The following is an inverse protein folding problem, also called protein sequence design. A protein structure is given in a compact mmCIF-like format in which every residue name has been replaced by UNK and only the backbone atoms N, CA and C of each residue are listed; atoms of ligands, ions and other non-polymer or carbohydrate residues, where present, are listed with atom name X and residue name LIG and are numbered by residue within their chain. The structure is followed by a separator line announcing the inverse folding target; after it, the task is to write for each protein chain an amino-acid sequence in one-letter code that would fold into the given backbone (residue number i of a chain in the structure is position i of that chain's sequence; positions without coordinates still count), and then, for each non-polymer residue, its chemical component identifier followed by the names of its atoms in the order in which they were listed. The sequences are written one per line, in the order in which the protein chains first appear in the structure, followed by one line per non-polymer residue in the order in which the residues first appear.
data_IF_917212316944
#
_entry.id   IF_917212316944
#
_cell.length_a   1.000
_cell.length_b   1.000
_cell.length_c   1.000
_cell.angle_alpha   90.00
_cell.angle_beta   90.00
_cell.angle_gamma   90.00
#
_symmetry.space_group_name_H-M   'P 1'
#
loop_
_entity.id
_entity.type
_entity.pdbx_description
1 polymer ?
#
# COMPACT_ATOMS: atom_id res chain seq x y z
N UNK A 1 -20.26 70.16 -30.02
CA UNK A 1 -19.82 69.27 -28.72
C UNK A 1 -20.44 67.84 -28.91
N UNK A 2 -19.78 66.84 -29.33
CA UNK A 2 -19.82 65.54 -29.43
C UNK A 2 -19.00 64.50 -28.80
N UNK A 3 -19.62 63.75 -28.27
CA UNK A 3 -19.02 62.21 -27.78
C UNK A 3 -19.43 62.11 -26.21
N UNK A 4 -20.43 61.13 -26.55
CA UNK A 4 -20.92 59.46 -26.55
C UNK A 4 -19.75 58.97 -25.25
N UNK A 5 -20.20 58.69 -24.46
CA UNK A 5 -19.80 57.84 -23.40
C UNK A 5 -20.31 56.30 -24.30
N UNK A 6 -18.93 55.74 -23.51
CA UNK A 6 -19.14 54.01 -24.18
C UNK A 6 -19.40 53.23 -23.27
N UNK A 7 -20.26 52.38 -22.96
CA UNK A 7 -20.43 50.64 -22.07
C UNK A 7 -19.37 50.47 -22.20
N UNK A 8 -18.29 50.15 -21.16
CA UNK A 8 -17.33 49.62 -20.87
C UNK A 8 -17.83 47.56 -20.91
N UNK A 9 -17.32 46.74 -21.52
CA UNK A 9 -18.15 45.46 -21.68
C UNK A 9 -17.31 44.78 -20.60
N UNK A 10 -18.36 43.82 -19.93
CA UNK A 10 -17.82 43.07 -19.39
C UNK A 10 -16.36 42.33 -19.16
N UNK A 11 -15.67 42.21 -18.40
CA UNK A 11 -14.59 41.50 -18.32
C UNK A 11 -14.80 40.02 -18.56
N UNK A 12 -15.38 38.71 -18.96
CA UNK A 12 -15.83 38.09 -19.22
C UNK A 12 -14.81 37.19 -18.37
N UNK A 13 -14.62 36.62 -17.30
CA UNK A 13 -13.64 36.09 -16.27
C UNK A 13 -13.52 34.42 -17.17
N UNK A 14 -12.31 34.00 -17.82
CA UNK A 14 -11.96 33.07 -18.92
C UNK A 14 -12.58 31.86 -17.89
N UNK A 15 -14.08 31.73 -17.98
CA UNK A 15 -14.35 30.02 -18.23
C UNK A 15 -13.78 28.88 -19.07
N UNK A 16 -12.35 28.76 -18.72
CA UNK A 16 -11.69 27.35 -19.21
C UNK A 16 -10.78 26.80 -18.38
N UNK A 17 -11.39 26.35 -16.75
CA UNK A 17 -10.68 25.27 -16.41
C UNK A 17 -11.39 24.27 -16.73
N UNK A 18 -10.41 23.52 -17.79
CA UNK A 18 -11.35 22.48 -18.32
C UNK A 18 -10.61 21.41 -16.87
N UNK A 19 -11.63 20.55 -16.53
CA UNK A 19 -11.51 19.13 -15.32
C UNK A 19 -10.19 18.16 -16.32
N UNK A 20 -9.35 18.58 -16.55
CA UNK A 20 -8.33 17.63 -16.43
C UNK A 20 -7.10 18.01 -15.56
N UNK A 21 -6.67 18.40 -14.18
CA UNK A 21 -5.75 17.74 -13.75
C UNK A 21 -5.73 17.67 -12.10
N UNK A 22 -6.68 17.10 -12.00
CA UNK A 22 -6.77 16.44 -10.38
C UNK A 22 -5.61 15.06 -10.65
N UNK A 23 -4.87 15.24 -10.22
CA UNK A 23 -3.47 14.73 -10.71
C UNK A 23 -3.14 14.04 -9.10
N UNK A 24 -2.56 12.99 -9.31
CA UNK A 24 -2.00 12.27 -8.26
C UNK A 24 -0.90 12.99 -7.88
N UNK A 25 -1.24 13.13 -6.37
CA UNK A 25 0.79 13.56 -5.71
C UNK A 25 1.53 12.94 -6.78
N UNK A 26 2.39 14.08 -7.25
CA UNK A 26 4.01 13.64 -7.91
C UNK A 26 4.49 12.60 -7.09
N UNK A 27 5.11 12.02 -8.03
CA UNK A 27 6.34 11.17 -7.58
C UNK A 27 7.62 11.80 -6.46
N UNK A 28 7.91 11.45 -5.05
CA UNK A 28 8.96 12.35 -4.45
C UNK A 28 7.84 12.90 -3.47
N UNK A 29 6.79 13.21 -3.24
CA UNK A 29 5.70 13.86 -2.17
C UNK A 29 6.22 13.11 -1.02
N UNK A 30 5.99 11.87 -1.18
CA UNK A 30 6.41 10.77 0.32
C UNK A 30 7.52 10.92 0.93
N UNK A 31 8.61 10.96 -0.64
CA UNK A 31 9.76 11.66 0.31
C UNK A 31 10.31 13.15 0.63
N UNK A 32 9.63 13.59 0.30
CA UNK A 32 9.66 15.23 1.03
C UNK A 32 8.87 15.20 1.96
N UNK A 33 7.60 14.55 2.63
CA UNK A 33 7.25 14.74 3.83
C UNK A 33 7.48 14.04 4.71
N UNK A 34 8.12 13.37 4.68
CA UNK A 34 8.96 12.03 5.56
C UNK A 34 10.46 12.27 5.35
N UNK A 35 11.29 13.03 6.45
CA UNK A 35 12.37 13.34 6.54
C UNK A 35 13.06 13.03 7.87
N UNK A 36 12.27 11.83 8.54
CA UNK A 36 12.95 11.76 10.18
C UNK A 36 13.79 10.66 10.57
N UNK A 37 14.32 9.79 9.53
CA UNK A 37 15.12 9.17 9.68
C UNK A 37 14.82 7.61 10.21
N UNK A 38 13.69 7.70 10.93
CA UNK A 38 12.94 6.70 10.89
C UNK A 38 11.68 6.08 9.93
N UNK A 39 10.34 6.36 10.23
CA UNK A 39 9.61 6.38 9.65
C UNK A 39 8.42 7.80 9.89
N UNK A 40 7.48 7.97 9.22
CA UNK A 40 6.52 8.65 9.10
C UNK A 40 5.28 7.82 9.27
N UNK A 41 3.76 8.91 9.81
CA UNK A 41 2.30 8.26 9.78
C UNK A 41 2.13 9.42 9.30
N UNK A 42 1.51 8.51 7.88
CA UNK A 42 0.67 9.56 6.81
C UNK A 42 -0.49 9.53 6.53
N UNK A 43 -1.63 10.34 6.59
CA UNK A 43 -2.65 10.07 5.69
C UNK A 43 -3.79 9.28 6.86
N UNK A 44 -3.10 8.89 8.35
CA UNK A 44 -3.94 8.19 8.90
C UNK A 44 -4.00 6.69 9.03
N UNK A 45 -3.47 6.06 7.46
CA UNK A 45 -3.08 4.43 6.76
C UNK A 45 -2.02 4.60 6.34
N UNK A 46 -0.81 5.35 5.98
CA UNK A 46 0.44 5.10 5.69
C UNK A 46 1.63 5.01 6.94
N UNK A 47 2.24 4.01 6.53
CA UNK A 47 3.59 4.31 7.33
C UNK A 47 4.80 4.56 6.28
N UNK A 48 5.35 5.54 6.42
CA UNK A 48 6.10 5.82 5.39
C UNK A 48 7.95 6.03 5.41
N UNK A 49 8.96 5.48 4.96
CA UNK A 49 10.19 5.45 5.11
C UNK A 49 10.52 6.98 5.02
N UNK A 50 11.42 7.23 6.24
CA UNK A 50 12.28 8.24 6.51
C UNK A 50 13.32 7.97 6.14
N UNK A 51 14.21 7.29 5.76
CA UNK A 51 15.65 7.06 5.23
C UNK A 51 15.38 7.59 3.42
N UNK A 52 16.33 8.05 2.98
CA UNK A 52 16.69 8.70 1.94
C UNK A 52 16.65 7.15 1.16
N UNK A 53 17.57 6.04 0.93
CA UNK A 53 17.86 5.26 0.49
C UNK A 53 16.61 3.84 0.36
N UNK A 54 15.62 4.32 1.54
CA UNK A 54 14.32 3.46 1.14
C UNK A 54 13.76 3.59 0.02
N UNK A 55 13.54 3.01 -1.18
CA UNK A 55 12.33 3.30 -1.91
C UNK A 55 11.68 2.32 -2.77
N UNK A 56 11.87 0.94 -2.15
CA UNK A 56 10.91 0.15 -2.25
C UNK A 56 11.36 -1.10 -2.07
N UNK A 57 10.31 -2.06 -2.41
CA UNK A 57 10.70 -3.88 -2.25
C UNK A 57 11.90 -4.08 -3.11
N UNK A 58 12.56 -3.64 -3.85
CA UNK A 58 14.05 -3.83 -4.49
C UNK A 58 15.00 -3.05 -3.99
N UNK A 59 14.50 -2.59 -2.65
CA UNK A 59 15.47 -2.11 -1.91
C UNK A 59 16.07 -2.80 -0.98
N UNK A 60 14.95 -3.97 -0.54
CA UNK A 60 14.76 -4.72 0.82
C UNK A 60 16.55 -5.55 0.44
N UNK A 61 17.00 -5.73 1.35
CA UNK A 61 18.07 -6.88 1.77
C UNK A 61 18.55 -7.39 2.97
N UNK A 62 19.62 -8.59 3.21
CA UNK A 62 19.83 -9.08 4.75
C UNK A 62 20.54 -7.91 5.33
N UNK A 63 21.43 -6.89 4.76
CA UNK A 63 22.17 -5.68 5.48
C UNK A 63 21.42 -4.16 5.79
N UNK A 64 19.70 -4.76 5.30
CA UNK A 64 18.85 -3.68 5.91
C UNK A 64 17.61 -3.70 6.30
N UNK A 65 17.12 -5.41 5.96
CA UNK A 65 15.73 -6.04 6.16
C UNK A 65 14.77 -5.61 7.81
N UNK A 66 15.91 -5.24 8.41
CA UNK A 66 15.59 -5.04 10.03
C UNK A 66 14.90 -3.80 10.13
N UNK A 67 15.02 -3.12 9.54
CA UNK A 67 14.73 -1.78 8.98
C UNK A 67 13.03 -1.37 8.28
N UNK A 68 12.71 -2.06 7.61
CA UNK A 68 11.62 -2.31 6.87
C UNK A 68 10.85 -3.54 8.05
N UNK A 69 11.76 -4.61 8.48
CA UNK A 69 10.74 -5.37 9.17
C UNK A 69 9.96 -4.19 10.46
N UNK A 70 10.80 -3.37 10.98
CA UNK A 70 10.21 -2.23 12.15
C UNK A 70 9.39 -1.24 11.68
N UNK A 71 9.62 -0.95 10.04
CA UNK A 71 7.88 -0.44 9.35
C UNK A 71 7.04 -1.45 9.43
N UNK A 72 7.30 -2.19 9.55
CA UNK A 72 5.76 -3.39 9.19
C UNK A 72 5.11 -3.79 10.43
N UNK A 73 6.19 -3.61 11.34
CA UNK A 73 5.86 -3.93 13.41
C UNK A 73 4.80 -2.88 13.43
N UNK A 74 5.43 -1.54 13.00
CA UNK A 74 4.72 -0.16 13.01
C UNK A 74 3.30 0.00 12.34
N UNK A 75 3.23 -0.61 11.00
CA UNK A 75 2.06 -0.78 10.74
C UNK A 75 1.36 -1.68 11.10
N UNK A 76 1.28 -2.81 11.97
CA UNK A 76 0.86 -3.78 12.84
C UNK A 76 0.37 -3.41 14.33
N UNK A 77 0.94 -2.02 14.48
CA UNK A 77 0.67 -1.70 15.99
C UNK A 77 -0.36 -0.55 15.37
N UNK A 78 -0.85 0.03 14.47
CA UNK A 78 -1.82 0.89 14.26
C UNK A 78 -3.01 -0.05 13.49
N UNK A 79 -2.90 -1.09 12.79
CA UNK A 79 -4.16 -1.72 12.63
C UNK A 79 -3.53 -3.34 12.44
N UNK A 80 -3.83 -3.95 13.87
CA UNK A 80 -3.38 -5.12 14.24
C UNK A 80 -4.29 -6.74 14.48
N UNK A 81 -5.51 -5.79 14.20
CA UNK A 81 -6.87 -6.60 14.37
C UNK A 81 -7.54 -7.52 13.07
N UNK A 82 -7.93 -8.52 13.47
CA UNK A 82 -8.51 -9.77 12.65
C UNK A 82 -9.18 -8.89 11.17
N UNK A 83 -9.68 -7.70 11.43
CA UNK A 83 -10.05 -7.29 9.97
C UNK A 83 -9.06 -6.02 9.39
N UNK A 84 -7.80 -6.74 9.96
CA UNK A 84 -6.67 -5.10 9.60
C UNK A 84 -6.27 -6.12 8.23
N UNK A 85 -5.59 -5.87 7.19
CA UNK A 85 -4.60 -5.66 6.22
C UNK A 85 -3.36 -4.81 6.11
N UNK A 86 -2.35 -4.98 6.16
CA UNK A 86 -0.93 -4.03 6.09
C UNK A 86 0.04 -4.55 4.70
N UNK A 87 -0.65 -3.86 3.53
CA UNK A 87 0.11 -4.00 2.60
C UNK A 87 0.91 -2.86 1.56
N UNK A 88 1.96 -3.64 0.60
CA UNK A 88 3.14 -3.00 0.25
C UNK A 88 2.83 -3.84 -0.99
N UNK A 89 3.68 -2.41 -2.14
CA UNK A 89 3.25 -2.99 -3.81
C UNK A 89 4.31 -2.41 -4.32
N UNK A 90 4.80 -3.89 -5.34
CA UNK A 90 5.91 -3.50 -6.12
C UNK A 90 5.77 -2.68 -6.92
N UNK A 91 7.27 -2.29 -7.22
CA UNK A 91 7.28 -1.59 -8.53
C UNK A 91 6.87 -1.59 -9.67
N UNK A 92 5.95 -0.69 -10.11
CA UNK A 92 4.96 -0.84 -11.13
C UNK A 92 3.68 -0.46 -10.89
N UNK A 93 3.60 -0.80 -9.46
CA UNK A 93 1.92 -0.89 -8.97
C UNK A 93 2.08 0.54 -7.77
N UNK A 94 2.83 1.41 -7.77
CA UNK A 94 3.02 2.37 -6.63
C UNK A 94 3.35 3.70 -7.18
N UNK A 95 2.46 4.39 -7.20
CA UNK A 95 2.36 6.03 -7.32
C UNK A 95 3.57 7.01 -7.15
N UNK A 96 4.00 6.28 -5.74
CA UNK A 96 5.49 6.76 -5.03
C UNK A 96 6.08 6.10 -4.47
N UNK A 97 6.99 5.83 -5.11
CA UNK A 97 9.15 6.04 -4.69
C UNK A 97 9.75 5.79 -3.61
N UNK A 98 8.57 6.49 -2.52
CA UNK A 98 9.67 6.00 -1.18
C UNK A 98 8.79 4.78 -1.15
N UNK A 99 9.58 3.91 -0.14
CA UNK A 99 9.01 2.52 0.74
C UNK A 99 7.85 2.88 1.27
N UNK A 100 6.76 2.47 1.12
CA UNK A 100 5.34 2.51 1.94
C UNK A 100 4.92 1.80 2.33
N UNK A 101 3.88 1.59 3.86
CA UNK A 101 2.97 0.35 3.87
C UNK A 101 1.85 0.80 4.42
N UNK A 102 0.55 0.22 3.19
CA UNK A 102 -0.95 0.93 3.31
C UNK A 102 -1.09 -0.32 5.11
N UNK A 103 -1.74 0.14 5.70
CA UNK A 103 -2.36 -0.25 6.92
C UNK A 103 -4.00 -0.21 6.90
N UNK A 104 -4.91 -0.50 6.45
CA UNK A 104 -6.07 -0.74 6.27
C UNK A 104 -7.21 -1.88 7.25
N UNK A 105 -8.73 -1.81 6.96
CA UNK A 105 -9.84 -2.48 7.13
C UNK A 105 -9.78 -3.06 5.82
N UNK A 106 -10.30 -4.39 5.59
CA UNK A 106 -9.80 -5.12 4.16
C UNK A 106 -11.33 -4.97 4.07
N UNK A 107 -12.09 -5.19 2.71
CA UNK A 107 -13.10 -5.10 2.17
C UNK A 107 -13.43 -6.86 2.32
N UNK A 108 -15.03 -6.81 1.76
CA UNK A 108 -15.27 -8.31 1.63
C UNK A 108 -14.58 -9.51 0.73
N UNK A 109 -13.73 -9.15 -0.33
CA UNK A 109 -12.75 -9.81 -0.65
C UNK A 109 -11.85 -10.07 -0.11
N UNK A 110 -11.30 -8.90 0.44
CA UNK A 110 -9.98 -9.22 1.64
C UNK A 110 -10.32 -10.67 2.70
N UNK A 111 -11.81 -10.31 3.05
CA UNK A 111 -11.93 -11.70 4.12
C UNK A 111 -12.22 -13.35 3.40
N UNK A 112 -12.65 -12.67 2.32
CA UNK A 112 -12.60 -14.30 1.00
C UNK A 112 -11.28 -14.76 1.41
N UNK A 113 -10.17 -13.84 0.49
CA UNK A 113 -8.91 -14.23 0.52
C UNK A 113 -8.45 -14.77 1.59
N UNK A 114 -8.40 -14.08 2.72
CA UNK A 114 -8.36 -14.18 4.31
C UNK A 114 -8.38 -15.96 4.63
N UNK A 115 -10.28 -16.35 4.48
CA UNK A 115 -10.44 -17.63 4.79
C UNK A 115 -9.98 -18.61 3.71
N UNK A 116 -9.61 -18.31 2.61
CA UNK A 116 -8.82 -19.48 1.84
C UNK A 116 -7.63 -19.32 1.98
N UNK A 117 -6.93 -18.14 2.74
CA UNK A 117 -5.14 -18.81 2.84
C UNK A 117 -5.55 -19.31 3.94
N UNK A 118 -6.47 -19.23 5.19
CA UNK A 118 -6.54 -19.89 6.31
C UNK A 118 -6.67 -21.66 5.94
N UNK A 119 -7.45 -21.59 5.24
CA UNK A 119 -7.86 -23.30 5.28
C UNK A 119 -6.68 -24.00 4.11
N UNK A 120 -5.94 -23.23 3.50
CA UNK A 120 -4.77 -23.90 2.96
C UNK A 120 -3.21 -23.84 4.03
N UNK A 121 -3.11 -22.64 5.06
CA UNK A 121 -1.71 -22.33 5.31
C UNK A 121 -1.95 -23.14 6.60
N UNK A 122 -2.70 -22.53 7.60
CA UNK A 122 -2.83 -22.99 9.41
C UNK A 122 -2.25 -24.16 9.40
N UNK A 123 -2.18 -25.37 8.98
CA UNK A 123 -2.18 -26.52 9.73
C UNK A 123 -0.85 -26.99 8.54
N UNK A 124 0.10 -26.44 7.45
CA UNK A 124 1.00 -26.24 6.96
C UNK A 124 2.14 -25.60 7.35
N UNK A 125 3.21 -26.65 7.36
CA UNK A 125 4.43 -25.79 7.73
C UNK A 125 4.91 -25.59 6.24
N UNK A 126 5.87 -24.39 6.28
CA UNK A 126 6.12 -23.49 5.08
C UNK A 126 5.45 -22.99 3.97
N UNK A 127 5.69 -22.29 2.91
CA UNK A 127 5.05 -21.43 1.84
C UNK A 127 4.62 -22.37 1.25
N UNK A 128 3.02 -22.00 1.12
CA UNK A 128 2.00 -22.80 0.24
C UNK A 128 1.54 -21.73 -1.02
N UNK A 129 1.34 -22.86 -1.79
CA UNK A 129 1.08 -22.44 -3.24
C UNK A 129 -0.48 -22.64 -3.27
N UNK A 130 -1.22 -21.85 -4.40
CA UNK A 130 -2.29 -22.72 -5.11
C UNK A 130 -3.73 -21.57 -5.02
N UNK A 131 -3.77 -20.82 -6.40
CA UNK A 131 -5.23 -20.54 -6.45
C UNK A 131 -4.78 -18.85 -6.12
N UNK A 132 -3.98 -18.46 -5.27
CA UNK A 132 -3.46 -17.27 -4.60
C UNK A 132 -3.44 -16.67 -6.02
N UNK A 133 -3.82 -14.92 -5.60
CA UNK A 133 -3.77 -13.71 -6.44
C UNK A 133 -2.11 -13.67 -6.89
N UNK A 134 -2.12 -13.95 -7.86
CA UNK A 134 -0.80 -13.54 -8.82
C UNK A 134 0.19 -14.31 -8.67
N UNK A 135 0.13 -15.96 -8.89
CA UNK A 135 0.79 -16.64 -8.36
C UNK A 135 1.60 -16.51 -6.97
N UNK A 136 0.90 -15.89 -5.77
CA UNK A 136 1.37 -16.09 -4.80
C UNK A 136 1.41 -16.99 -4.18
N UNK A 137 2.25 -17.07 -2.70
CA UNK A 137 2.80 -17.47 -1.41
C UNK A 137 2.35 -17.28 -0.24
N UNK A 138 1.52 -17.84 0.49
CA UNK A 138 1.55 -18.10 2.04
C UNK A 138 1.81 -18.51 2.71
N UNK A 139 2.02 -17.90 4.18
CA UNK A 139 2.61 -18.82 5.17
C UNK A 139 1.95 -18.35 6.56
N UNK A 140 1.50 -19.36 7.25
CA UNK A 140 1.24 -18.73 8.65
C UNK A 140 2.28 -18.63 9.45
N UNK A 141 2.53 -17.68 10.65
CA UNK A 141 3.10 -17.43 11.72
C UNK A 141 2.18 -17.30 12.93
N UNK A 142 2.65 -18.26 14.01
CA UNK A 142 1.77 -18.02 15.36
C UNK A 142 1.80 -16.47 16.10
N UNK A 143 2.87 -15.97 15.35
CA UNK A 143 3.10 -14.74 16.47
C UNK A 143 3.78 -13.78 14.97
N UNK A 144 3.83 -12.67 15.39
CA UNK A 144 4.29 -11.65 14.07
C UNK A 144 5.82 -11.61 13.62
N UNK A 145 5.95 -12.05 12.67
CA UNK A 145 7.51 -11.82 12.28
C UNK A 145 7.73 -10.98 11.72
N UNK A 146 9.40 -11.10 11.89
CA UNK A 146 9.94 -9.86 10.79
C UNK A 146 9.87 -10.39 9.58
N UNK A 147 8.61 -9.79 8.85
CA UNK A 147 7.82 -9.68 8.18
C UNK A 147 8.63 -9.86 6.44
N UNK A 148 9.24 -8.83 6.65
CA UNK A 148 10.31 -8.81 4.87
C UNK A 148 11.40 -9.77 5.39
N UNK A 149 11.87 -10.33 6.13
CA UNK A 149 12.44 -11.27 6.41
C UNK A 149 11.89 -12.44 6.06
N UNK A 150 10.99 -13.11 6.89
CA UNK A 150 9.95 -14.09 6.32
C UNK A 150 9.40 -14.25 5.04
N UNK A 151 9.09 -13.40 4.21
CA UNK A 151 8.94 -12.97 2.51
C UNK A 151 10.09 -13.43 1.97
N UNK A 152 11.38 -13.04 2.32
CA UNK A 152 12.82 -13.46 1.81
C UNK A 152 12.84 -14.91 1.50
N UNK A 153 12.14 -15.87 2.31
CA UNK A 153 11.96 -17.38 2.51
C UNK A 153 11.08 -18.30 0.97
N UNK A 154 10.27 -17.13 0.96
CA UNK A 154 9.59 -17.30 -0.17
C UNK A 154 10.43 -17.08 -1.75
N UNK A 155 11.41 -16.59 -1.71
CA UNK A 155 11.80 -16.70 -2.66
C UNK A 155 12.57 -14.95 -2.85
N UNK A 156 12.71 -14.20 -3.82
CA UNK A 156 13.55 -12.65 -4.51
C UNK A 156 11.82 -11.92 -4.10
N UNK A 157 12.44 -11.10 -2.97
CA UNK A 157 11.48 -10.07 -3.24
C UNK A 157 11.27 -8.75 -3.95
N UNK A 158 12.29 -8.51 -4.67
CA UNK A 158 12.23 -6.94 -5.29
C UNK A 158 11.01 -6.41 -6.35
N UNK A 159 10.30 -7.77 -6.79
CA UNK A 159 9.42 -7.62 -7.55
C UNK A 159 8.28 -7.57 -6.81
N UNK A 160 8.07 -7.83 -5.82
CA UNK A 160 6.93 -9.16 -5.28
C UNK A 160 5.93 -7.55 -3.99
N UNK A 161 4.49 -7.86 -4.42
CA UNK A 161 4.12 -7.50 -2.95
C UNK A 161 3.63 -7.84 -1.93
N UNK A 162 3.70 -7.81 -0.77
CA UNK A 162 3.60 -8.47 0.42
C UNK A 162 2.78 -7.86 1.47
N UNK A 163 1.76 -8.42 1.68
CA UNK A 163 0.35 -8.48 2.48
C UNK A 163 0.56 -9.67 3.55
N UNK A 164 -0.04 -8.68 4.53
CA UNK A 164 -0.05 -9.59 6.07
C UNK A 164 -1.65 -9.43 6.58
N UNK A 165 -1.87 -10.74 7.08
CA UNK A 165 -3.73 -10.49 7.46
C UNK A 165 -3.57 -10.87 9.24
N UNK A 166 -3.54 -9.84 9.88
CA UNK A 166 -3.49 -9.95 11.40
C UNK A 166 -4.16 -10.96 11.87
N UNK A 167 -4.45 -11.38 13.16
CA UNK A 167 -5.86 -12.50 13.39
C UNK A 167 -6.06 -13.11 12.51
N UNK A 168 -4.69 -14.08 11.82
CA UNK A 168 -5.54 -15.18 11.31
C UNK A 168 -5.40 -16.66 11.54
N UNK A 169 -6.28 -17.71 11.37
CA UNK A 169 -6.32 -19.59 11.90
C UNK A 169 -6.24 -18.76 13.56
N UNK A 170 -7.27 -18.33 13.97
CA UNK A 170 -7.81 -18.11 15.58
C UNK A 170 -6.20 -16.96 16.03
N UNK A 171 -5.32 -17.06 15.75
CA UNK A 171 -3.54 -16.20 15.90
C UNK A 171 -3.16 -16.33 15.44
N UNK A 172 -2.20 -15.45 15.63
CA UNK A 172 -0.99 -15.01 14.78
C UNK A 172 -1.59 -13.98 13.23
N UNK A 173 -0.68 -14.07 12.26
CA UNK A 173 -0.45 -14.00 11.41
C UNK A 173 -0.43 -14.76 9.58
N UNK A 174 -0.95 -14.36 8.43
CA UNK A 174 -0.51 -14.64 8.01
C UNK A 174 -0.10 -13.76 6.66
N UNK A 175 1.15 -14.32 6.17
CA UNK A 175 2.00 -13.55 5.22
C UNK A 175 1.61 -13.89 4.08
N UNK A 176 1.14 -13.04 2.41
CA UNK A 176 1.22 -13.24 1.27
C UNK A 176 2.64 -12.65 0.88
N UNK A 177 3.27 -13.50 -0.11
CA UNK A 177 4.45 -12.45 -0.76
C UNK A 177 3.52 -12.94 -2.36
N UNK A 178 3.04 -11.67 -3.20
CA UNK A 178 2.16 -11.37 -4.52
C UNK A 178 3.50 -11.02 -5.61
N UNK A 179 3.31 -11.97 -6.40
CA UNK A 179 4.60 -11.56 -7.33
C UNK A 179 3.86 -10.57 -8.88
N UNK A 180 4.58 -9.79 -9.28
CA UNK A 180 4.05 -8.94 -10.59
C UNK A 180 2.62 -8.37 -10.21
N UNK A 181 1.70 -8.02 -9.40
CA UNK A 181 0.72 -7.00 -9.02
C UNK A 181 0.56 -6.54 -8.00
N UNK A 182 -0.51 -5.99 -8.02
CA UNK A 182 -1.02 -4.90 -6.81
C UNK A 182 -2.34 -5.86 -6.41
N UNK A 183 -2.91 -6.31 -5.40
CA UNK A 183 -3.82 -6.37 -4.89
C UNK A 183 -4.73 -5.24 -4.43
N UNK A 184 -4.00 -4.35 -3.75
CA UNK A 184 -4.48 -3.95 -2.63
C UNK A 184 -5.65 -3.05 -2.87
N UNK A 185 -6.20 -2.74 -3.76
CA UNK A 185 -7.47 -1.94 -4.22
C UNK A 185 -8.87 -3.45 -3.97
N UNK A 186 -8.21 -4.29 -4.34
CA UNK A 186 -9.23 -5.68 -4.52
C UNK A 186 -9.57 -5.96 -3.20
N UNK A 187 -8.53 -5.78 -1.95
CA UNK A 187 -8.87 -6.29 -0.99
C UNK A 187 -8.78 -5.42 0.19
N UNK A 188 -8.91 -4.28 0.35
CA UNK A 188 -9.10 -2.96 1.42
C UNK A 188 -9.83 -2.02 1.35
N UNK A 189 -10.12 -1.53 1.71
CA UNK A 189 -11.34 -0.18 2.02
C UNK A 189 -10.59 0.81 1.52
N UNK A 190 -10.65 1.07 0.20
CA UNK A 190 -10.43 2.20 0.06
C UNK A 190 -10.98 3.55 -0.25
N UNK A 191 -10.93 4.07 1.12
CA UNK A 191 -11.97 5.36 1.19
C UNK A 191 -12.07 6.36 0.04
N UNK A 192 -13.53 6.49 -0.21
CA UNK A 192 -13.38 7.70 -1.74
C UNK A 192 -12.98 8.38 -1.34
N UNK A 193 -11.62 9.11 -1.80
CA UNK A 193 -10.91 9.84 -1.89
C UNK A 193 -12.40 11.39 -2.56
N UNK A 194 -12.89 12.67 -1.68
CA UNK A 194 -13.49 13.27 -1.99
C UNK A 194 -13.59 13.65 -3.29
N UNK A 195 -12.57 13.74 -4.58
CA UNK A 195 -12.66 13.58 -5.51
C UNK A 195 -11.98 13.14 -6.17
N UNK A 196 -12.10 11.48 -6.00
CA UNK A 196 -11.73 10.52 -7.63
C UNK A 196 -12.99 9.51 -7.90
N UNK A 197 -13.80 9.92 -8.82
CA UNK A 197 -14.04 8.50 -9.16
C UNK A 197 -13.42 8.05 -10.55
N UNK A 198 -13.45 6.85 -11.38
CA UNK A 198 -12.74 6.15 -12.19
C UNK A 198 -11.05 6.07 -12.41
N UNK A 199 -10.41 5.41 -11.55
CA UNK A 199 -9.18 4.86 -12.34
C UNK A 199 -9.49 3.33 -11.48
N UNK A 200 -9.65 2.25 -12.48
CA UNK A 200 -8.69 1.43 -13.31
C UNK A 200 -9.65 0.10 -13.52
N UNK A 201 -9.58 0.26 -15.13
CA UNK A 201 -10.44 -1.66 -15.89
C UNK A 201 -9.19 -2.30 -15.75
#
# INVERSE_FOLDING_TARGET
GEGQGDFGEGEELPENTTDAELGSAPDGYLANSCRNGGYCVMAGYLIVAGKGGAVGMESINGGNVGYYNHMMSAAYHRCGGSNCVLITNPRGFRSQSRFHIHYRHMNGHGSHLKSRMEKAACSKDGWVKGGFPCHGKAKHYSSFPGVFSAAMGAGSISSAGVSVWPGSCGHGVIVLVSYHCSIEHSIAIIPPTKHHYNYWR
#
